data_IF_436807559855
#
_entry.id   IF_436807559855
#
_cell.length_a   1.000
_cell.length_b   1.000
_cell.length_c   1.000
_cell.angle_alpha   90.00
_cell.angle_beta   90.00
_cell.angle_gamma   90.00
#
_symmetry.space_group_name_H-M   'P 1'
#
loop_
_entity.id
_entity.type
_entity.pdbx_description
1 polymer ?
#
# COMPACT_ATOMS: atom_id res chain seq x y z
N UNK A 1 4.85 22.16 -20.67
CA UNK A 1 5.20 21.29 -20.67
C UNK A 1 4.30 19.85 -19.98
N UNK A 2 2.97 19.40 -20.48
CA UNK A 2 1.73 18.66 -20.18
C UNK A 2 1.82 18.26 -18.16
N UNK A 3 0.59 19.17 -18.27
CA UNK A 3 -0.17 19.08 -16.67
C UNK A 3 -0.19 17.16 -16.53
N UNK A 4 -0.64 16.93 -17.49
CA UNK A 4 -0.53 15.24 -17.04
C UNK A 4 0.41 14.38 -16.13
N UNK A 5 1.52 15.01 -16.73
CA UNK A 5 2.79 14.11 -15.85
C UNK A 5 2.37 14.30 -14.46
N UNK A 6 2.06 15.65 -14.08
CA UNK A 6 2.31 16.01 -12.44
C UNK A 6 1.02 15.29 -11.54
N UNK A 7 -0.43 15.51 -12.56
CA UNK A 7 -1.70 14.68 -12.10
C UNK A 7 -1.06 12.81 -11.60
N UNK A 8 -0.33 12.46 -13.24
CA UNK A 8 -0.10 11.22 -13.13
C UNK A 8 0.91 10.73 -11.27
N UNK A 9 1.98 12.22 -11.22
CA UNK A 9 2.65 11.89 -10.10
C UNK A 9 1.94 11.74 -8.61
N UNK A 10 1.20 12.46 -8.57
CA UNK A 10 0.46 12.25 -7.60
C UNK A 10 -0.77 11.44 -7.15
N UNK A 11 -1.13 10.94 -8.23
CA UNK A 11 -1.57 9.89 -7.91
C UNK A 11 -1.03 9.02 -7.06
N UNK A 12 -0.09 8.36 -8.18
CA UNK A 12 0.67 7.53 -7.43
C UNK A 12 1.11 7.80 -6.40
N UNK A 13 1.72 9.00 -6.30
CA UNK A 13 1.88 9.36 -4.57
C UNK A 13 1.06 9.16 -3.61
N UNK A 14 0.18 9.08 -3.50
CA UNK A 14 -0.92 9.40 -3.01
C UNK A 14 -1.47 7.73 -2.66
N UNK A 15 -1.47 7.08 -3.99
CA UNK A 15 -1.52 5.59 -3.54
C UNK A 15 -0.06 5.00 -2.92
N UNK A 16 1.05 5.33 -3.09
CA UNK A 16 2.27 5.28 -2.17
C UNK A 16 2.17 5.46 -0.84
N UNK A 17 1.44 6.32 -0.50
CA UNK A 17 1.07 6.77 0.58
C UNK A 17 -0.18 5.38 1.36
N UNK A 18 -1.37 5.36 0.47
CA UNK A 18 -1.98 3.98 1.29
C UNK A 18 -1.51 3.07 1.43
N UNK A 19 -1.05 2.41 0.49
CA UNK A 19 0.22 1.60 0.60
C UNK A 19 1.13 1.21 1.79
N UNK A 20 1.83 2.34 2.28
CA UNK A 20 2.68 3.02 3.15
C UNK A 20 2.12 3.03 4.38
N UNK A 21 0.42 3.25 4.49
CA UNK A 21 -0.70 3.42 5.65
C UNK A 21 -1.29 2.03 5.94
N UNK A 22 -1.31 1.00 5.07
CA UNK A 22 -1.57 -0.28 5.12
C UNK A 22 -0.62 -1.35 5.99
N UNK A 23 1.06 -1.19 5.91
CA UNK A 23 1.85 -1.46 6.71
C UNK A 23 2.03 -1.53 7.80
N UNK A 24 2.12 0.44 8.02
CA UNK A 24 1.61 0.81 9.08
C UNK A 24 0.76 -0.07 10.06
N UNK A 25 -0.58 0.04 9.33
CA UNK A 25 -1.36 -0.57 10.36
C UNK A 25 -1.47 -2.42 10.60
N UNK A 26 -0.62 -2.97 9.77
CA UNK A 26 -0.29 -4.40 9.91
C UNK A 26 0.84 -4.77 10.41
N UNK A 27 1.51 -3.57 11.06
CA UNK A 27 2.66 -3.53 12.28
C UNK A 27 1.98 -2.98 13.34
N UNK A 28 1.16 -2.60 13.71
CA UNK A 28 0.20 -1.76 15.01
C UNK A 28 -0.59 -3.04 14.91
N UNK A 29 -1.03 -3.95 13.88
CA UNK A 29 -1.58 -5.36 14.72
C UNK A 29 -0.94 -5.92 14.98
N UNK A 30 0.02 -6.54 14.29
CA UNK A 30 1.20 -7.34 14.68
C UNK A 30 1.82 -7.13 16.20
N UNK A 31 1.76 -5.77 16.90
CA UNK A 31 2.29 -5.26 17.95
C UNK A 31 1.21 -5.37 19.25
N UNK A 32 0.07 -4.84 18.62
CA UNK A 32 -1.27 -4.82 19.79
C UNK A 32 -2.21 -5.28 19.10
N UNK A 33 -2.24 -7.02 19.89
CA UNK A 33 -2.62 -8.04 18.82
C UNK A 33 -4.45 -7.40 19.08
N UNK A 34 -4.85 -7.26 20.58
CA UNK A 34 -6.28 -6.93 20.94
C UNK A 34 -6.49 -5.91 20.53
N UNK A 35 -6.02 -4.99 19.85
CA UNK A 35 -6.28 -3.67 19.14
C UNK A 35 -7.47 -3.97 18.05
N UNK A 36 -8.87 -3.39 18.63
CA UNK A 36 -9.92 -3.75 17.47
C UNK A 36 -10.54 -2.15 16.81
N UNK A 37 -10.11 -1.62 15.54
CA UNK A 37 -9.93 -0.71 15.12
C UNK A 37 -11.80 -0.26 15.46
N UNK A 38 -12.40 0.76 16.02
CA UNK A 38 -13.64 1.59 16.23
C UNK A 38 -13.84 2.44 15.89
N UNK A 39 -14.75 3.03 15.39
CA UNK A 39 -15.45 4.19 14.97
C UNK A 39 -14.55 4.96 13.45
N UNK A 40 -14.44 6.28 13.65
CA UNK A 40 -13.56 7.09 12.66
C UNK A 40 -12.16 6.07 12.44
N UNK A 41 -11.88 5.47 12.88
CA UNK A 41 -10.39 4.58 12.42
C UNK A 41 -10.83 3.27 11.51
N UNK A 42 -12.01 2.58 11.96
CA UNK A 42 -12.71 1.94 11.22
C UNK A 42 -12.93 1.83 9.98
N UNK A 43 -14.02 3.57 9.80
CA UNK A 43 -14.13 4.16 8.74
C UNK A 43 -12.70 4.46 7.57
N UNK A 44 -11.69 4.91 8.50
CA UNK A 44 -10.45 5.04 7.57
C UNK A 44 -9.67 3.93 6.91
N UNK A 45 -9.65 2.95 7.83
CA UNK A 45 -8.81 1.70 7.55
C UNK A 45 -9.67 1.04 6.61
N UNK A 46 -10.59 0.55 6.41
CA UNK A 46 -11.65 0.35 5.19
C UNK A 46 -11.78 0.83 3.89
N UNK A 47 -11.54 2.30 4.38
CA UNK A 47 -11.09 3.35 2.88
C UNK A 47 -10.00 2.52 2.26
N UNK A 48 -8.59 2.85 3.01
CA UNK A 48 -7.40 2.32 3.06
C UNK A 48 -7.08 0.82 2.22
N UNK A 49 -8.05 0.10 2.87
CA UNK A 49 -8.54 -1.38 2.04
C UNK A 49 -9.07 -1.43 0.80
N UNK A 50 -10.25 -0.73 1.02
CA UNK A 50 -11.06 -0.88 -0.26
C UNK A 50 -9.79 -0.10 -1.96
N UNK A 51 -9.40 1.06 -1.24
CA UNK A 51 -8.73 1.29 -2.79
C UNK A 51 -7.07 0.61 -2.85
N UNK A 52 -6.43 0.08 -1.79
CA UNK A 52 -5.60 -0.99 -2.08
C UNK A 52 -6.01 -2.06 -2.21
N UNK A 53 -7.19 -2.96 -1.25
CA UNK A 53 -7.16 -4.46 -2.04
C UNK A 53 -7.07 -4.87 -3.66
N UNK A 54 -7.85 -4.43 -4.42
CA UNK A 54 -7.51 -4.26 -5.98
C UNK A 54 -6.08 -4.55 -6.34
N UNK A 55 -5.16 -3.55 -6.06
CA UNK A 55 -4.25 -3.52 -6.91
C UNK A 55 -3.05 -4.96 -5.83
N UNK A 56 -3.15 -4.83 -4.80
CA UNK A 56 -2.60 -5.82 -4.09
C UNK A 56 -3.24 -7.10 -4.12
N UNK A 57 -4.35 -7.07 -4.72
CA UNK A 57 -4.84 -8.65 -5.41
C UNK A 57 -4.16 -9.12 -6.55
N UNK A 58 -4.50 -8.07 -6.99
CA UNK A 58 -3.41 -7.98 -8.91
C UNK A 58 -2.08 -8.52 -8.54
N UNK A 59 -1.53 -7.59 -8.10
CA UNK A 59 0.47 -8.13 -7.76
C UNK A 59 0.70 -9.77 -7.02
N UNK A 60 -0.36 -9.71 -6.28
CA UNK A 60 -0.45 -11.20 -5.87
C UNK A 60 -0.90 -12.45 -6.57
N UNK A 61 -1.23 -12.12 -8.04
CA UNK A 61 -1.03 -13.05 -8.84
C UNK A 61 0.20 -13.26 -9.32
N UNK A 62 0.99 -12.48 -9.51
CA UNK A 62 2.49 -12.60 -9.76
C UNK A 62 3.09 -12.84 -8.95
N UNK A 63 3.25 -12.23 -7.70
CA UNK A 63 3.96 -12.41 -6.78
C UNK A 63 3.35 -13.23 -5.59
N UNK A 64 3.24 -14.52 -5.13
CA UNK A 64 2.33 -15.09 -4.25
C UNK A 64 3.13 -14.55 -2.61
N UNK A 65 2.18 -14.42 -2.07
CA UNK A 65 2.93 -14.12 -0.49
C UNK A 65 3.80 -15.21 0.12
N UNK A 66 4.87 -14.34 0.63
CA UNK A 66 5.79 -15.67 1.34
C UNK A 66 5.76 -14.69 2.37
N UNK A 67 5.61 -15.82 3.64
CA UNK A 67 5.51 -14.92 5.03
C UNK A 67 6.50 -15.92 5.70
N UNK A 68 7.51 -15.12 5.95
CA UNK A 68 9.05 -15.10 6.74
C UNK A 68 8.74 -14.99 8.35
N UNK A 69 9.33 -16.59 8.53
CA UNK A 69 9.42 -16.52 10.40
C UNK A 69 8.10 -16.32 11.31
N UNK A 70 6.74 -16.66 10.90
CA UNK A 70 5.42 -16.58 11.22
C UNK A 70 5.28 -15.05 12.23
N UNK A 71 6.03 -14.17 11.24
CA UNK A 71 5.64 -12.66 11.23
C UNK A 71 4.45 -12.64 10.34
N UNK A 72 3.30 -12.77 9.78
CA UNK A 72 2.91 -12.13 8.64
C UNK A 72 3.42 -10.99 7.95
N UNK A 73 4.47 -10.56 7.55
CA UNK A 73 5.01 -9.74 6.94
C UNK A 73 4.65 -9.49 5.68
N UNK A 74 3.26 -9.43 4.94
CA UNK A 74 2.85 -9.43 3.71
C UNK A 74 4.05 -8.66 2.47
N UNK A 75 4.79 -9.80 1.94
CA UNK A 75 6.54 -9.29 1.09
C UNK A 75 5.51 -8.87 0.21
N UNK A 76 4.29 -9.24 -0.25
CA UNK A 76 3.98 -8.73 -1.37
C UNK A 76 3.56 -7.38 -1.48
N UNK A 77 2.98 -6.76 -0.45
CA UNK A 77 3.00 -5.06 -0.11
C UNK A 77 4.35 -4.70 0.25
N UNK A 78 5.47 -4.79 0.22
CA UNK A 78 6.45 -4.60 0.06
C UNK A 78 6.69 -4.73 -1.23
N UNK A 79 6.95 -5.59 -2.06
CA UNK A 79 7.56 -5.18 -3.82
C UNK A 79 6.47 -4.22 -3.65
N UNK A 80 5.29 -4.29 -3.79
CA UNK A 80 4.19 -3.45 -4.79
C UNK A 80 4.74 -1.99 -4.17
N UNK A 81 4.99 -1.94 -2.66
CA UNK A 81 5.90 -0.32 -2.80
C UNK A 81 6.76 -0.17 -3.12
N UNK A 82 7.72 -0.81 -3.23
CA UNK A 82 9.07 -0.72 -4.70
C UNK A 82 8.71 -0.81 -5.88
N UNK A 83 7.77 -1.35 -6.51
CA UNK A 83 7.44 -1.02 -7.91
C UNK A 83 6.97 0.26 -7.93
N UNK A 84 5.67 1.09 -7.45
CA UNK A 84 5.19 2.03 -7.29
C UNK A 84 6.21 2.83 -7.16
N UNK A 85 7.27 2.82 -5.99
CA UNK A 85 8.68 4.02 -5.97
C UNK A 85 8.77 4.00 -7.37
N UNK A 86 9.56 2.96 -7.82
CA UNK A 86 10.47 2.75 -9.35
C UNK A 86 9.33 3.37 -9.91
N UNK A 87 8.08 3.03 -10.67
CA UNK A 87 7.12 4.13 -11.56
C UNK A 87 7.36 5.42 -11.17
N UNK A 88 7.09 6.07 -10.21
CA UNK A 88 7.10 7.33 -9.86
C UNK A 88 8.63 8.08 -10.11
N UNK A 89 9.76 7.28 -10.21
CA UNK A 89 10.55 7.33 -10.80
C UNK A 89 11.33 7.89 -12.13
N UNK A 90 10.24 6.97 -12.99
CA UNK A 90 10.38 7.26 -14.21
C UNK A 90 9.23 7.93 -15.05
N UNK A 91 8.39 8.75 -14.17
CA UNK A 91 7.26 9.58 -14.79
C UNK A 91 8.36 10.86 -15.07
N UNK A 92 8.63 11.59 -15.93
CA UNK A 92 9.16 12.72 -15.60
C UNK A 92 8.49 14.09 -15.12
N UNK A 93 9.04 14.68 -14.30
CA UNK A 93 8.41 15.82 -13.71
C UNK A 93 9.02 16.92 -14.21
N UNK A 94 10.25 17.07 -14.91
CA UNK A 94 11.42 17.82 -15.56
C UNK A 94 10.40 18.67 -16.99
#
# INVERSE_FOLDING_TARGET
MLPVWVIAYYLLFAFWLLLTARVVVELVRSFARDWRPAGGVAVTLETIYTVTDPPVSLARRVIPMVRIGGIGLDLSIMVLLLVVFILMRLVPIS
#
